data_IF_840117853744
#
_entry.id   IF_840117853744
#
_cell.length_a   1.000
_cell.length_b   1.000
_cell.length_c   1.000
_cell.angle_alpha   90.00
_cell.angle_beta   90.00
_cell.angle_gamma   90.00
#
_symmetry.space_group_name_H-M   'P 1'
#
loop_
_entity.id
_entity.type
_entity.pdbx_description
1 polymer ?
#
# COMPACT_ATOMS: atom_id res chain seq x y z
N UNK A 1 -7.05 -8.26 13.01
CA UNK A 1 -7.27 -9.38 12.23
C UNK A 1 -6.37 -10.67 12.88
N UNK A 2 -6.93 -12.42 13.05
CA UNK A 2 -6.03 -12.74 13.75
C UNK A 2 -5.63 -13.98 12.67
N UNK A 3 -4.68 -14.50 12.89
CA UNK A 3 -4.42 -15.30 11.88
C UNK A 3 -3.66 -16.77 12.82
N UNK A 4 -4.24 -17.32 12.01
CA UNK A 4 -3.17 -19.07 12.79
C UNK A 4 -2.25 -19.02 12.76
N UNK A 5 -0.99 -20.00 13.93
CA UNK A 5 0.27 -19.99 13.58
C UNK A 5 0.63 -20.63 12.37
N UNK A 6 0.09 -22.19 11.98
CA UNK A 6 -0.23 -22.56 10.96
C UNK A 6 0.23 -21.89 9.33
N UNK A 7 -0.48 -20.65 9.59
CA UNK A 7 -0.38 -19.68 8.54
C UNK A 7 0.68 -19.00 8.36
N UNK A 8 1.14 -18.44 9.71
CA UNK A 8 2.07 -17.42 9.61
C UNK A 8 3.75 -18.94 9.30
N UNK A 9 3.82 -20.00 9.73
CA UNK A 9 4.40 -20.97 9.67
C UNK A 9 4.42 -21.54 8.17
N UNK A 10 4.12 -21.57 7.54
CA UNK A 10 3.64 -21.72 6.05
C UNK A 10 3.98 -20.88 5.28
N UNK A 11 3.52 -19.37 5.18
CA UNK A 11 3.65 -18.49 4.50
C UNK A 11 4.92 -17.18 4.51
N UNK A 12 4.96 -17.48 6.06
CA UNK A 12 6.21 -16.61 6.51
C UNK A 12 5.50 -15.04 6.82
N UNK A 13 6.80 -14.46 7.30
CA UNK A 13 6.36 -13.22 7.95
C UNK A 13 5.88 -12.13 6.81
N UNK A 14 5.61 -10.88 7.64
CA UNK A 14 5.15 -9.93 6.06
C UNK A 14 6.31 -9.16 5.46
N UNK A 15 6.15 -9.02 4.46
CA UNK A 15 7.37 -8.05 3.56
C UNK A 15 7.68 -6.84 3.57
N UNK A 16 9.00 -7.18 3.97
CA UNK A 16 9.72 -5.51 5.05
C UNK A 16 9.80 -4.48 3.72
N UNK A 17 9.31 -4.86 2.20
CA UNK A 17 9.52 -4.37 1.19
C UNK A 17 8.57 -2.88 1.25
N UNK A 18 7.24 -3.33 1.66
CA UNK A 18 6.15 -2.39 2.63
C UNK A 18 7.15 -1.99 3.83
N UNK A 19 6.59 -0.74 3.98
CA UNK A 19 6.72 0.22 5.09
C UNK A 19 5.61 0.85 5.81
N UNK A 20 4.81 1.21 5.12
CA UNK A 20 2.58 1.18 5.53
C UNK A 20 2.07 0.87 4.06
N UNK A 21 0.64 0.66 4.33
CA UNK A 21 0.10 0.13 2.59
C UNK A 21 0.90 -0.82 2.01
N UNK A 22 -0.47 -2.11 2.02
CA UNK A 22 -0.47 -3.24 0.89
C UNK A 22 0.94 -4.09 1.78
N UNK A 23 1.30 -4.22 3.00
CA UNK A 23 1.85 -5.27 3.79
C UNK A 23 0.52 -6.07 3.89
N UNK A 24 -0.56 -5.43 4.67
CA UNK A 24 -1.72 -6.79 4.69
C UNK A 24 -1.66 -7.59 3.41
N UNK A 25 -2.24 -6.55 2.29
CA UNK A 25 -2.79 -7.27 0.99
C UNK A 25 -2.03 -8.23 0.39
N UNK A 26 -0.50 -8.03 0.33
CA UNK A 26 0.66 -8.68 0.13
C UNK A 26 0.16 -10.03 0.88
N UNK A 27 0.12 -9.91 2.60
CA UNK A 27 0.30 -11.26 2.78
C UNK A 27 -1.11 -12.42 2.30
N UNK A 28 -1.93 -11.68 2.59
CA UNK A 28 -3.62 -11.89 2.33
C UNK A 28 -3.36 -13.05 1.13
N UNK A 29 -2.83 -12.34 0.15
CA UNK A 29 -2.91 -12.96 -1.02
C UNK A 29 -1.68 -14.17 -1.51
N UNK A 30 -0.93 -14.07 -0.16
CA UNK A 30 0.22 -15.22 -0.49
C UNK A 30 -0.39 -15.82 0.60
N UNK A 31 -1.31 -15.80 1.47
CA UNK A 31 -1.58 -16.66 2.15
C UNK A 31 -3.08 -17.65 1.52
N UNK A 32 -3.66 -17.51 0.77
CA UNK A 32 -4.55 -17.61 -0.13
C UNK A 32 -4.46 -18.37 -1.34
N UNK A 33 -2.84 -18.05 -1.83
CA UNK A 33 -2.32 -18.85 -2.66
C UNK A 33 -1.73 -20.38 -2.21
N UNK A 34 -1.07 -20.00 -0.99
CA UNK A 34 -1.17 -20.77 -0.05
C UNK A 34 -2.46 -21.87 0.26
N UNK A 35 -3.42 -21.80 0.37
CA UNK A 35 -4.78 -22.72 0.72
C UNK A 35 -5.50 -21.78 1.59
N UNK A 36 -4.72 -20.60 2.69
CA UNK A 36 -5.58 -20.40 3.48
C UNK A 36 -7.04 -19.59 3.40
N UNK A 37 -8.33 -19.45 3.38
CA UNK A 37 -9.20 -18.51 3.46
C UNK A 37 -9.45 -17.38 4.49
N UNK A 38 -10.32 -16.18 4.24
CA UNK A 38 -10.25 -15.14 4.64
C UNK A 38 -11.67 -15.31 5.30
N UNK A 39 -12.00 -15.22 6.70
CA UNK A 39 -13.50 -14.70 6.77
C UNK A 39 -14.03 -13.59 7.46
N UNK A 40 -14.96 -13.36 7.42
CA UNK A 40 -15.26 -11.84 7.96
C UNK A 40 -16.25 -12.13 8.83
N UNK A 41 -16.42 -11.75 10.15
CA UNK A 41 -17.21 -12.42 11.28
C UNK A 41 -17.64 -10.86 11.63
N UNK A 42 -19.29 -10.35 11.11
CA UNK A 42 -19.57 -9.43 11.70
C UNK A 42 -19.89 -9.27 13.31
N UNK A 43 -20.20 -10.23 13.67
CA UNK A 43 -20.57 -10.61 15.35
C UNK A 43 -19.25 -10.14 16.06
N UNK A 44 -17.79 -9.68 15.74
CA UNK A 44 -16.91 -9.71 16.31
C UNK A 44 -16.56 -8.00 15.82
N UNK A 45 -17.04 -7.11 17.27
CA UNK A 45 -16.66 -5.50 16.38
C UNK A 45 -15.30 -4.96 17.64
N UNK A 46 -14.41 -4.18 16.58
CA UNK A 46 -13.30 -3.48 17.28
C UNK A 46 -13.47 -2.74 16.57
N UNK A 47 -13.20 -1.21 17.52
CA UNK A 47 -13.16 0.15 17.35
C UNK A 47 -11.76 0.65 17.44
N UNK A 48 -11.05 1.09 15.94
CA UNK A 48 -10.34 1.49 15.47
C UNK A 48 -10.49 3.22 15.14
N UNK A 49 -9.82 4.00 15.42
CA UNK A 49 -9.70 5.38 15.09
C UNK A 49 -8.57 5.65 14.13
N UNK A 50 -9.66 6.04 12.64
CA UNK A 50 -9.18 5.89 11.61
C UNK A 50 -8.08 7.75 11.14
N UNK A 51 -6.95 7.08 10.97
CA UNK A 51 -5.94 8.18 10.39
C UNK A 51 -5.36 8.97 11.60
N UNK A 52 -5.63 8.48 13.03
CA UNK A 52 -4.75 9.13 14.28
C UNK A 52 -3.35 8.86 13.96
N UNK A 53 -2.56 7.91 13.61
CA UNK A 53 -1.55 8.66 13.50
C UNK A 53 -0.63 9.32 12.06
N UNK A 54 -1.01 9.03 11.50
CA UNK A 54 -0.98 9.36 9.66
C UNK A 54 -1.11 10.43 9.36
N UNK A 55 -3.05 10.59 10.04
CA UNK A 55 -3.72 11.52 9.31
C UNK A 55 -4.02 11.34 7.82
N UNK A 56 -5.74 11.84 7.58
CA UNK A 56 -5.76 11.49 6.43
C UNK A 56 -5.47 12.57 5.39
N UNK A 57 -5.11 11.63 4.16
CA UNK A 57 -4.57 12.13 3.03
C UNK A 57 -3.35 13.22 3.16
N UNK A 58 -2.68 12.13 4.11
CA UNK A 58 -1.01 13.65 4.41
C UNK A 58 0.02 12.80 3.54
N UNK A 59 0.90 13.49 3.78
CA UNK A 59 1.79 13.74 2.29
C UNK A 59 2.32 12.17 2.49
N UNK A 60 2.48 11.61 3.74
CA UNK A 60 3.28 10.63 3.98
C UNK A 60 2.39 8.85 3.31
N UNK A 61 0.77 9.24 3.27
CA UNK A 61 0.06 8.73 2.45
C UNK A 61 -0.11 8.47 1.47
N UNK A 62 0.44 9.58 0.64
CA UNK A 62 0.45 9.92 -0.83
C UNK A 62 1.51 9.23 -1.46
N UNK A 63 2.66 9.28 -0.50
CA UNK A 63 3.96 8.79 -0.74
C UNK A 63 4.05 7.20 -0.88
N UNK A 64 3.64 7.00 0.00
CA UNK A 64 3.32 4.77 0.18
C UNK A 64 2.76 4.34 -0.50
N UNK A 65 0.99 5.23 -0.73
CA UNK A 65 0.40 4.56 -1.21
C UNK A 65 0.27 4.28 -3.01
N UNK A 66 1.08 5.61 -3.67
CA UNK A 66 1.98 5.71 -4.73
C UNK A 66 3.04 4.56 -5.25
N UNK A 67 3.80 4.68 -4.06
CA UNK A 67 5.17 3.48 -4.02
C UNK A 67 4.35 2.06 -4.27
N UNK A 68 4.24 1.66 -3.04
CA UNK A 68 3.67 0.67 -3.10
C UNK A 68 2.54 -0.18 -3.73
N UNK A 69 1.43 0.59 -4.49
CA UNK A 69 0.83 -0.04 -5.72
C UNK A 69 1.52 -0.31 -6.82
N UNK A 70 2.49 0.17 -6.98
CA UNK A 70 3.63 -0.23 -8.02
C UNK A 70 4.48 -1.35 -7.92
N UNK A 71 5.22 -1.63 -6.87
CA UNK A 71 5.69 -3.03 -6.33
C UNK A 71 4.90 -4.26 -5.70
N UNK A 72 3.19 -4.02 -5.71
CA UNK A 72 1.86 -4.56 -5.23
C UNK A 72 1.77 -5.04 -6.96
N UNK A 73 2.01 -4.30 -8.08
CA UNK A 73 1.30 -4.67 -9.36
C UNK A 73 3.28 -5.88 -9.86
N UNK A 74 4.49 -5.56 -9.39
CA UNK A 74 5.30 -6.43 -10.14
C UNK A 74 5.09 -7.42 -9.30
N UNK A 75 4.52 -7.62 -8.01
CA UNK A 75 4.86 -8.95 -7.52
C UNK A 75 3.58 -9.94 -7.29
N UNK A 76 2.66 -8.94 -8.05
CA UNK A 76 1.15 -10.23 -7.70
C UNK A 76 0.32 -10.13 -9.69
N UNK A 77 0.65 -8.99 -9.87
CA UNK A 77 0.36 -9.04 -11.72
C UNK A 77 1.20 -9.93 -12.41
N UNK A 78 0.25 -10.62 -13.35
CA UNK A 78 0.91 -11.14 -14.32
C UNK A 78 1.49 -10.46 -15.51
N UNK A 79 2.89 -10.71 -15.80
CA UNK A 79 3.87 -10.05 -16.80
C UNK A 79 3.19 -9.55 -18.30
N UNK A 80 2.17 -10.49 -18.51
CA UNK A 80 1.18 -10.22 -19.83
C UNK A 80 -0.40 -8.72 -19.45
N UNK A 81 -0.23 -8.82 -18.12
CA UNK A 81 -1.10 -7.55 -17.61
C UNK A 81 -0.88 -6.66 -17.39
N UNK A 82 0.97 -6.57 -16.78
CA UNK A 82 1.71 -5.90 -16.33
C UNK A 82 2.05 -3.99 -16.89
N UNK A 83 1.88 -4.44 -18.04
CA UNK A 83 1.78 -3.58 -19.24
C UNK A 83 0.54 -2.64 -19.16
N UNK A 84 -0.58 -3.12 -19.20
CA UNK A 84 -2.25 -2.46 -19.09
C UNK A 84 -2.35 -2.21 -17.65
N UNK A 85 -1.81 -2.67 -16.60
CA UNK A 85 -1.71 -2.43 -15.29
C UNK A 85 -0.76 -0.85 -14.96
N UNK A 86 0.33 -0.91 -15.36
CA UNK A 86 1.17 0.64 -15.78
C UNK A 86 0.50 1.69 -16.70
N UNK A 87 0.10 1.19 -17.63
CA UNK A 87 -0.93 2.45 -18.07
C UNK A 87 -2.00 3.30 -17.28
N UNK A 88 -2.84 1.96 -16.83
CA UNK A 88 -3.47 2.65 -15.98
C UNK A 88 -3.25 3.39 -14.38
N UNK A 89 -2.06 2.54 -14.41
CA UNK A 89 -1.43 3.21 -13.06
C UNK A 89 -0.97 4.57 -13.31
N UNK A 90 -0.31 4.92 -14.20
CA UNK A 90 0.28 6.35 -14.40
C UNK A 90 -0.65 7.12 -15.12
N UNK A 91 -1.91 6.77 -16.16
CA UNK A 91 -2.80 7.64 -16.96
C UNK A 91 -4.03 7.91 -16.05
N UNK A 92 -4.35 7.07 -14.97
CA UNK A 92 -5.56 7.54 -14.09
C UNK A 92 -5.49 7.51 -12.92
N UNK A 93 -4.74 6.51 -12.20
CA UNK A 93 -4.37 6.46 -10.65
C UNK A 93 -3.89 7.57 -10.24
N UNK A 94 -2.65 7.92 -11.06
CA UNK A 94 -1.65 8.86 -10.77
C UNK A 94 -2.24 10.18 -10.07
N UNK A 95 -3.09 10.24 -11.87
CA UNK A 95 -3.72 12.15 -11.87
C UNK A 95 -4.71 11.95 -10.78
N UNK A 96 -5.52 11.10 -10.51
CA UNK A 96 -6.48 11.02 -9.46
C UNK A 96 -5.94 11.40 -7.93
N UNK A 97 -4.54 10.83 -7.69
CA UNK A 97 -4.55 10.93 -6.56
C UNK A 97 -3.26 12.27 -6.27
N UNK A 98 -3.24 12.97 -7.63
CA UNK A 98 -2.08 14.61 -7.64
C UNK A 98 -4.28 15.37 -7.33
N UNK A 99 -5.33 15.03 -7.99
CA UNK A 99 -6.34 15.94 -8.05
C UNK A 99 -6.71 16.00 -6.36
N UNK A 100 -6.86 14.72 -5.53
CA UNK A 100 -7.09 14.52 -4.21
C UNK A 100 -5.90 14.81 -3.84
N UNK A 101 -4.81 15.06 -3.75
CA UNK A 101 -3.68 15.53 -3.03
C UNK A 101 -4.03 17.41 -3.29
N UNK A 102 -4.20 17.62 -4.06
CA UNK A 102 -4.48 19.23 -3.53
C UNK A 102 -5.46 20.06 -3.30
N UNK A 103 -6.56 18.60 -2.89
CA UNK A 103 -7.35 19.22 -1.74
C UNK A 103 -6.87 18.94 -0.37
N UNK A 104 -5.96 18.73 0.29
CA UNK A 104 -5.21 18.44 1.25
C UNK A 104 -4.65 19.95 1.97
N UNK A 105 -4.64 20.05 3.36
CA UNK A 105 -4.12 20.78 3.79
C UNK A 105 -2.40 21.09 3.83
N UNK A 106 -1.92 20.62 2.91
CA UNK A 106 -0.28 20.68 2.28
C UNK A 106 -0.41 20.52 0.94
N UNK A 107 -1.03 20.88 0.01
CA UNK A 107 -1.23 20.36 -1.38
C UNK A 107 0.38 19.85 -1.96
N UNK A 108 0.75 21.34 -2.28
CA UNK A 108 2.54 20.88 -2.47
C UNK A 108 3.31 19.85 -2.05
N UNK A 109 3.02 19.31 -0.93
CA UNK A 109 3.98 18.42 0.18
C UNK A 109 3.19 17.12 -0.31
N UNK A 110 2.14 17.17 -0.97
CA UNK A 110 1.01 15.74 -0.91
C UNK A 110 1.03 15.79 -2.55
N UNK A 111 1.39 16.56 -3.61
CA UNK A 111 2.07 16.62 -4.62
C UNK A 111 3.08 15.65 -5.11
N UNK A 112 4.24 16.26 -4.25
CA UNK A 112 5.30 15.87 -4.52
C UNK A 112 5.53 14.36 -4.02
N UNK A 113 4.89 14.14 -3.20
CA UNK A 113 5.24 12.63 -2.51
C UNK A 113 4.05 12.11 -3.21
N UNK A 114 3.13 12.27 -3.87
CA UNK A 114 2.48 11.91 -4.85
C UNK A 114 3.54 11.12 -6.13
N UNK A 115 4.00 11.87 -6.14
CA UNK A 115 4.96 11.83 -7.79
C UNK A 115 6.40 11.51 -7.02
N UNK A 116 7.08 11.63 -6.34
CA UNK A 116 8.29 10.94 -5.19
C UNK A 116 8.05 9.67 -5.17
N UNK A 117 6.51 9.24 -4.53
CA UNK A 117 6.31 8.03 -4.42
C UNK A 117 6.10 6.91 -6.04
N UNK A 118 5.63 7.75 -6.82
CA UNK A 118 5.30 6.92 -8.13
C UNK A 118 6.90 6.72 -8.70
N UNK A 119 7.97 7.38 -8.47
CA UNK A 119 9.01 7.22 -9.14
C UNK A 119 10.13 6.39 -7.91
N UNK A 120 10.08 6.45 -7.29
CA UNK A 120 10.78 5.74 -6.49
C UNK A 120 11.14 4.45 -6.63
N UNK A 121 12.14 3.45 -6.28
CA UNK A 121 12.39 2.16 -6.36
C UNK A 121 13.19 1.59 -5.15
N UNK A 122 13.52 2.52 -4.60
CA UNK A 122 13.69 1.84 -3.05
C UNK A 122 12.20 1.31 -1.81
N UNK A 123 13.12 0.42 -1.29
CA UNK A 123 11.90 -0.43 -0.35
C UNK A 123 12.50 -0.59 1.24
N UNK A 124 10.95 -0.79 1.86
CA UNK A 124 11.30 -0.34 3.26
C UNK A 124 11.26 0.62 3.62
N UNK A 125 11.65 1.41 4.59
CA UNK A 125 11.29 2.52 5.54
C UNK A 125 12.83 3.72 5.32
N UNK A 126 13.61 2.86 4.26
CA UNK A 126 14.91 4.24 4.22
C UNK A 126 14.49 5.64 3.71
N UNK A 127 13.72 6.37 3.30
CA UNK A 127 13.42 7.20 2.95
C UNK A 127 12.28 8.04 3.90
N UNK A 128 12.15 7.68 4.85
CA UNK A 128 11.18 8.11 6.13
C UNK A 128 12.15 9.30 6.73
N UNK A 129 13.22 9.18 7.05
CA UNK A 129 14.48 9.67 8.03
C UNK A 129 14.95 11.13 7.37
N UNK A 130 14.56 11.08 5.60
CA UNK A 130 15.37 12.32 4.88
C UNK A 130 14.21 13.78 4.64
N UNK A 131 12.36 13.28 4.97
CA UNK A 131 12.06 14.46 4.77
C UNK A 131 12.01 15.48 6.23
N UNK A 132 12.44 16.81 6.00
CA UNK A 132 12.75 17.98 6.89
C UNK A 132 11.64 17.86 7.36
#
# INVERSE_FOLDING_TARGET
MAIPKACLETVGDWSEEYFLYFEEVDFCIRASKAGFGSKYLPEIIVHHEVSGSIGFHSPVYFYYISRNMRFFQQNHIEKQHLILARIFYYGFWIPLHIVLALGSPSPFSCVFNVLSGALTRSKGRHEFQEQP
#
